data_IF_023393510883
#
_entry.id   IF_023393510883
#
_cell.length_a   1.000
_cell.length_b   1.000
_cell.length_c   1.000
_cell.angle_alpha   90.00
_cell.angle_beta   90.00
_cell.angle_gamma   90.00
#
_symmetry.space_group_name_H-M   'P 1'
#
loop_
_entity.id
_entity.type
_entity.pdbx_description
1 polymer ?
#
# COMPACT_ATOMS: atom_id res chain seq x y z
N UNK A 1 -14.68 -57.98 44.04
CA UNK A 1 -13.80 -56.74 43.30
C UNK A 1 -14.82 -56.97 42.26
N UNK A 2 -15.96 -55.60 41.74
CA UNK A 2 -15.74 -54.17 42.43
C UNK A 2 -16.53 -53.47 41.31
N UNK A 3 -17.93 -53.99 40.81
CA UNK A 3 -18.76 -52.66 40.61
C UNK A 3 -18.20 -50.89 39.79
N UNK A 4 -19.18 -51.49 38.48
CA UNK A 4 -19.94 -50.56 38.47
C UNK A 4 -19.14 -48.88 38.13
N UNK A 5 -19.46 -47.88 36.91
CA UNK A 5 -20.71 -47.61 35.63
C UNK A 5 -20.11 -45.90 35.34
N UNK A 6 -20.49 -45.88 34.19
CA UNK A 6 -21.39 -44.32 33.66
C UNK A 6 -20.33 -43.82 33.15
N UNK A 7 -20.69 -42.93 32.07
CA UNK A 7 -21.79 -42.67 30.90
C UNK A 7 -21.19 -42.68 29.26
N UNK A 8 -21.67 -43.02 27.96
CA UNK A 8 -23.17 -42.15 27.74
C UNK A 8 -22.71 -41.03 27.05
N UNK A 9 -22.45 -41.65 25.57
CA UNK A 9 -23.64 -41.26 24.64
C UNK A 9 -23.55 -39.69 23.86
N UNK A 10 -23.51 -40.00 22.55
CA UNK A 10 -23.75 -39.25 21.55
C UNK A 10 -23.81 -37.55 21.33
N UNK A 11 -24.02 -36.51 20.24
CA UNK A 11 -24.62 -37.14 19.14
C UNK A 11 -23.90 -36.13 17.77
N UNK A 12 -23.83 -36.56 16.83
CA UNK A 12 -23.83 -35.72 15.74
C UNK A 12 -24.36 -34.24 15.87
N UNK A 13 -23.50 -33.56 14.84
CA UNK A 13 -23.87 -31.92 15.43
C UNK A 13 -23.13 -31.69 13.98
N UNK A 14 -24.01 -31.18 13.09
CA UNK A 14 -23.58 -30.73 11.36
C UNK A 14 -23.07 -29.59 11.56
N UNK A 15 -22.24 -29.80 10.86
CA UNK A 15 -21.09 -28.51 9.95
C UNK A 15 -22.28 -27.78 8.33
N UNK A 16 -23.23 -27.51 8.81
CA UNK A 16 -24.00 -26.93 7.76
C UNK A 16 -23.98 -25.61 8.47
N UNK A 17 -23.24 -24.65 7.80
CA UNK A 17 -23.39 -23.48 7.78
C UNK A 17 -22.63 -22.63 6.62
N UNK A 18 -23.47 -22.77 5.44
CA UNK A 18 -23.99 -21.55 4.31
C UNK A 18 -23.32 -20.38 5.21
N UNK A 19 -22.73 -19.60 4.92
CA UNK A 19 -22.50 -18.07 5.17
C UNK A 19 -22.72 -17.62 3.87
N UNK A 20 -23.91 -17.79 3.29
CA UNK A 20 -24.06 -16.52 1.89
C UNK A 20 -24.01 -15.53 2.19
N UNK A 21 -23.15 -15.03 1.79
CA UNK A 21 -22.79 -13.27 1.16
C UNK A 21 -24.01 -13.14 0.80
N UNK A 22 -24.79 -12.85 1.39
CA UNK A 22 -26.10 -12.00 0.86
C UNK A 22 -25.53 -10.73 0.57
N UNK A 23 -25.84 -9.93 -0.46
CA UNK A 23 -25.29 -8.61 -0.28
C UNK A 23 -26.17 -7.32 0.23
N UNK A 24 -25.56 -6.23 1.49
CA UNK A 24 -25.98 -5.37 1.57
C UNK A 24 -24.99 -4.75 2.48
N UNK A 25 -24.07 -3.91 1.91
CA UNK A 25 -23.09 -3.06 2.46
C UNK A 25 -22.47 -2.09 1.94
N UNK A 26 -23.48 -1.49 1.02
CA UNK A 26 -23.29 -0.72 0.56
C UNK A 26 -23.67 0.48 -0.03
N UNK A 27 -24.27 0.66 1.47
CA UNK A 27 -25.20 2.12 1.78
C UNK A 27 -24.45 3.52 2.79
N UNK A 28 -23.48 3.45 3.15
CA UNK A 28 -22.76 4.67 3.66
C UNK A 28 -21.43 5.44 3.04
N UNK A 29 -21.94 5.85 1.63
CA UNK A 29 -21.00 7.05 1.38
C UNK A 29 -21.70 7.95 0.55
N UNK A 30 -22.93 7.96 0.70
CA UNK A 30 -23.94 9.24 -0.29
C UNK A 30 -23.91 10.79 0.50
N UNK A 31 -23.86 10.46 2.29
CA UNK A 31 -23.85 11.78 2.88
C UNK A 31 -23.11 12.71 3.03
N UNK A 32 -22.07 12.56 1.93
CA UNK A 32 -20.93 14.03 1.90
C UNK A 32 -21.91 15.10 1.10
N UNK A 33 -22.30 15.07 -0.08
CA UNK A 33 -22.98 16.13 -0.83
C UNK A 33 -24.35 15.54 -1.53
N UNK A 34 -25.56 16.04 -1.42
CA UNK A 34 -26.60 15.52 -1.93
C UNK A 34 -27.08 16.25 -3.16
N UNK A 35 -27.83 15.18 -3.54
CA UNK A 35 -28.97 15.56 -4.67
C UNK A 35 -29.59 14.47 -5.95
N UNK A 36 -30.50 13.74 -5.07
CA UNK A 36 -31.74 13.11 -5.86
C UNK A 36 -31.73 13.19 -7.36
N UNK A 37 -32.34 11.71 -7.77
CA UNK A 37 -32.82 11.38 -8.75
C UNK A 37 -33.68 10.60 -9.08
N UNK A 38 -34.70 9.64 -9.11
CA UNK A 38 -35.75 8.35 -9.26
C UNK A 38 -35.01 7.74 -10.53
N UNK A 39 -34.57 6.38 -10.75
CA UNK A 39 -35.44 5.67 -11.88
C UNK A 39 -35.25 4.30 -11.93
N UNK A 40 -35.66 3.38 -11.64
CA UNK A 40 -36.41 1.78 -12.43
C UNK A 40 -35.72 0.72 -13.29
N UNK A 41 -35.20 -0.52 -12.93
CA UNK A 41 -35.83 -1.28 -13.58
C UNK A 41 -35.26 -2.64 -14.60
N UNK A 42 -34.50 -3.51 -14.41
CA UNK A 42 -34.57 -4.67 -15.28
C UNK A 42 -33.62 -5.79 -15.32
N UNK A 43 -34.10 -6.69 -14.90
CA UNK A 43 -33.91 -8.08 -14.88
C UNK A 43 -33.39 -8.94 -16.63
N UNK A 44 -32.00 -9.72 -15.94
CA UNK A 44 -31.55 -10.47 -17.54
C UNK A 44 -30.45 -11.38 -16.68
N UNK A 45 -30.33 -12.64 -17.29
CA UNK A 45 -29.76 -13.84 -17.01
C UNK A 45 -28.11 -13.50 -17.18
N UNK A 46 -27.50 -14.17 -16.10
CA UNK A 46 -25.59 -13.90 -16.81
C UNK A 46 -24.76 -14.84 -17.70
N UNK A 47 -23.43 -14.91 -17.76
CA UNK A 47 -22.78 -16.16 -17.24
C UNK A 47 -21.36 -15.42 -17.16
N UNK A 48 -20.57 -16.37 -15.36
CA UNK A 48 -19.41 -16.30 -15.21
C UNK A 48 -19.28 -16.21 -13.61
N UNK A 49 -18.69 -16.59 -12.59
CA UNK A 49 -18.41 -16.32 -11.61
C UNK A 49 -16.96 -15.88 -11.24
N UNK A 50 -16.54 -14.42 -12.11
CA UNK A 50 -15.53 -14.20 -11.47
C UNK A 50 -15.36 -12.51 -11.74
N UNK A 51 -15.39 -11.80 -10.49
CA UNK A 51 -15.04 -9.92 -10.59
C UNK A 51 -14.04 -9.54 -11.70
N UNK A 52 -14.52 -9.21 -13.22
CA UNK A 52 -13.88 -8.53 -13.93
C UNK A 52 -13.55 -7.27 -12.89
N UNK A 53 -12.25 -7.20 -12.69
CA UNK A 53 -11.99 -5.57 -12.18
C UNK A 53 -12.29 -4.40 -13.13
N UNK A 54 -13.41 -4.00 -12.90
CA UNK A 54 -12.84 -2.06 -13.76
C UNK A 54 -11.67 -1.88 -14.00
N UNK A 55 -11.42 -1.46 -14.90
CA UNK A 55 -9.93 -0.86 -15.40
C UNK A 55 -10.34 0.60 -14.56
N UNK A 56 -8.82 1.03 -14.00
CA UNK A 56 -9.32 2.39 -13.70
C UNK A 56 -9.63 3.76 -14.06
N UNK A 57 -9.76 3.16 -15.83
CA UNK A 57 -10.60 4.07 -16.93
C UNK A 57 -11.95 4.61 -16.50
N UNK A 58 -12.82 3.50 -15.30
CA UNK A 58 -14.12 3.99 -15.29
C UNK A 58 -14.77 4.56 -14.13
N UNK A 59 -13.65 5.30 -13.32
CA UNK A 59 -13.36 5.90 -12.18
C UNK A 59 -13.18 7.55 -12.18
N UNK A 60 -13.14 8.01 -13.42
CA UNK A 60 -12.28 9.56 -13.91
C UNK A 60 -13.77 10.39 -14.26
N UNK A 61 -13.82 11.43 -13.73
CA UNK A 61 -15.09 12.63 -13.96
C UNK A 61 -15.19 12.35 -15.83
N UNK A 62 -16.09 12.40 -15.99
CA UNK A 62 -16.44 12.41 -17.48
C UNK A 62 -15.39 14.40 -18.04
N UNK A 63 -14.58 13.64 -18.96
CA UNK A 63 -13.61 14.81 -19.79
C UNK A 63 -14.33 15.59 -20.84
N UNK A 64 -15.48 16.01 -20.19
CA UNK A 64 -15.87 16.85 -21.13
C UNK A 64 -15.60 18.33 -21.52
N UNK A 65 -14.52 18.80 -21.34
CA UNK A 65 -14.21 19.93 -21.45
C UNK A 65 -12.43 19.58 -21.90
N UNK A 66 -11.79 19.58 -22.57
CA UNK A 66 -10.60 19.92 -22.81
C UNK A 66 -10.29 20.63 -24.43
N UNK A 67 -9.82 21.64 -24.15
CA UNK A 67 -9.55 22.41 -25.45
C UNK A 67 -7.75 22.68 -25.55
N UNK A 68 -7.38 22.50 -26.65
CA UNK A 68 -6.02 22.87 -26.49
C UNK A 68 -5.39 23.95 -26.64
N UNK A 69 -4.49 24.07 -25.36
CA UNK A 69 -4.42 25.46 -24.90
C UNK A 69 -4.82 24.98 -23.07
N UNK A 70 -5.55 24.02 -22.77
CA UNK A 70 -5.89 23.97 -21.09
C UNK A 70 -4.33 23.34 -20.37
N UNK A 71 -4.34 24.32 -18.98
CA UNK A 71 -3.38 23.89 -18.53
C UNK A 71 -3.05 22.48 -17.75
N UNK A 72 -4.14 22.22 -17.34
CA UNK A 72 -4.69 20.87 -16.70
C UNK A 72 -4.17 19.74 -17.00
N UNK A 73 -3.32 19.55 -18.01
CA UNK A 73 -2.65 17.78 -18.50
C UNK A 73 -1.54 18.21 -19.23
N UNK A 74 -0.46 18.50 -19.15
CA UNK A 74 0.97 18.95 -20.13
C UNK A 74 1.12 17.76 -20.76
N UNK A 75 1.37 17.15 -21.47
CA UNK A 75 1.59 16.26 -22.18
C UNK A 75 3.57 16.31 -22.20
N UNK A 76 4.36 15.96 -21.53
CA UNK A 76 5.36 15.43 -20.72
C UNK A 76 6.50 15.16 -22.06
N UNK A 77 6.30 13.89 -22.42
CA UNK A 77 7.20 13.20 -23.62
C UNK A 77 5.89 12.73 -24.73
N UNK A 78 6.55 12.04 -25.44
CA UNK A 78 6.18 10.81 -26.48
C UNK A 78 7.22 10.17 -26.98
N UNK A 79 6.81 9.12 -27.41
CA UNK A 79 7.63 7.59 -27.72
C UNK A 79 7.09 6.72 -29.00
N UNK A 80 7.73 6.23 -29.35
CA UNK A 80 7.61 4.79 -29.99
C UNK A 80 7.71 3.60 -29.22
N UNK A 81 6.67 2.76 -28.66
CA UNK A 81 6.52 1.63 -28.69
C UNK A 81 6.49 0.55 -29.32
N UNK A 82 7.60 0.24 -29.57
CA UNK A 82 8.36 -1.08 -30.65
C UNK A 82 7.96 -2.25 -30.24
N UNK A 83 7.12 -2.83 -28.98
CA UNK A 83 6.14 -4.26 -28.82
C UNK A 83 5.21 -4.34 -29.31
N UNK A 84 4.62 -2.66 -29.24
CA UNK A 84 3.12 -2.37 -29.62
C UNK A 84 2.53 -1.70 -31.21
N UNK A 85 3.94 -1.38 -31.81
CA UNK A 85 4.09 -1.06 -32.71
C UNK A 85 2.94 0.79 -32.97
N UNK A 86 3.31 0.92 -32.08
CA UNK A 86 2.44 2.45 -31.72
C UNK A 86 3.05 3.44 -31.19
N UNK A 87 2.50 4.96 -31.34
CA UNK A 87 3.05 6.19 -30.65
C UNK A 87 2.06 6.55 -29.13
N UNK A 88 3.35 7.17 -28.55
CA UNK A 88 2.28 7.23 -27.05
C UNK A 88 2.72 8.57 -26.24
N UNK A 89 2.66 8.52 -25.92
CA UNK A 89 2.44 10.13 -24.96
C UNK A 89 2.25 9.89 -23.62
N UNK A 90 3.05 10.53 -22.95
CA UNK A 90 3.08 10.59 -21.07
C UNK A 90 2.10 11.28 -20.82
N UNK A 91 1.33 11.49 -20.13
CA UNK A 91 0.26 12.32 -19.19
C UNK A 91 0.43 12.12 -18.02
N UNK A 92 0.71 13.57 -17.33
CA UNK A 92 0.91 13.99 -15.73
C UNK A 92 -0.76 14.33 -16.16
N UNK A 93 -1.34 14.16 -14.87
CA UNK A 93 -2.83 14.82 -14.09
C UNK A 93 -2.45 15.95 -13.49
N UNK A 94 -2.65 17.06 -13.98
CA UNK A 94 -2.47 18.20 -12.79
C UNK A 94 -3.49 18.38 -11.20
N UNK A 95 -2.21 18.02 -10.52
CA UNK A 95 -3.70 18.26 -8.71
C UNK A 95 -3.86 16.65 -8.22
N UNK A 96 -3.21 15.42 -9.50
CA UNK A 96 -3.38 13.92 -8.48
C UNK A 96 -1.90 13.59 -8.71
N UNK A 97 -1.82 12.66 -8.00
CA UNK A 97 -0.90 11.76 -7.49
C UNK A 97 -0.16 11.42 -8.71
N UNK A 98 0.96 11.24 -8.79
CA UNK A 98 1.91 10.94 -10.05
C UNK A 98 1.60 9.59 -10.02
N UNK A 99 1.25 8.69 -9.37
CA UNK A 99 0.73 7.23 -9.51
C UNK A 99 0.02 7.05 -10.76
N UNK A 100 -0.93 8.15 -10.86
CA UNK A 100 -1.85 8.17 -11.77
C UNK A 100 -1.80 8.47 -13.39
N UNK A 101 -0.20 8.66 -13.29
CA UNK A 101 0.90 9.02 -14.75
C UNK A 101 0.74 7.97 -15.60
N UNK A 102 0.29 8.04 -16.75
CA UNK A 102 0.18 7.03 -17.91
C UNK A 102 0.50 7.77 -19.17
N UNK A 103 0.75 6.45 -19.74
CA UNK A 103 1.01 6.46 -21.57
C UNK A 103 -0.30 5.98 -22.38
N UNK A 104 -0.70 7.27 -22.69
CA UNK A 104 -2.16 7.65 -23.83
C UNK A 104 -1.89 7.03 -24.59
N UNK A 105 -2.49 6.70 -25.95
CA UNK A 105 -2.38 6.64 -27.30
C UNK A 105 -2.79 7.62 -28.00
N UNK A 106 -2.46 8.11 -29.14
CA UNK A 106 -2.98 8.88 -30.17
C UNK A 106 -4.28 9.22 -30.36
N UNK A 107 -5.63 8.35 -30.30
CA UNK A 107 -7.17 7.99 -30.40
C UNK A 107 -7.31 9.01 -28.61
N UNK A 108 -7.03 8.49 -27.92
CA UNK A 108 -7.18 9.32 -26.55
C UNK A 108 -7.52 10.76 -26.19
N UNK A 109 -6.41 11.21 -27.04
CA UNK A 109 -5.87 12.56 -27.24
C UNK A 109 -6.61 13.07 -28.60
N UNK A 110 -7.17 12.09 -29.31
CA UNK A 110 -8.05 12.74 -30.62
C UNK A 110 -9.47 12.72 -29.83
N UNK A 111 -10.33 11.91 -29.31
CA UNK A 111 -11.41 11.85 -29.13
C UNK A 111 -11.49 13.50 -28.40
N UNK A 112 -10.79 13.76 -27.54
CA UNK A 112 -11.29 15.57 -27.62
C UNK A 112 -11.69 16.73 -28.82
N UNK A 113 -10.95 16.25 -30.01
CA UNK A 113 -11.50 17.26 -30.40
C UNK A 113 -12.94 17.13 -31.43
N UNK A 114 -13.51 15.95 -31.62
CA UNK A 114 -14.51 15.41 -32.12
C UNK A 114 -15.75 16.23 -31.51
N UNK A 115 -15.96 16.56 -29.79
CA UNK A 115 -16.96 16.79 -29.25
C UNK A 115 -16.95 18.50 -29.19
N UNK A 116 -16.06 19.16 -29.73
CA UNK A 116 -16.53 20.65 -29.80
C UNK A 116 -17.08 21.09 -30.87
N UNK A 117 -17.30 20.27 -32.18
CA UNK A 117 -18.38 21.20 -33.12
C UNK A 117 -19.95 20.50 -32.91
N UNK A 118 -19.96 19.76 -31.73
CA UNK A 118 -21.78 19.85 -30.80
C UNK A 118 -21.95 21.17 -30.08
N UNK A 119 -21.37 21.71 -29.70
CA UNK A 119 -21.39 22.70 -28.88
C UNK A 119 -21.51 24.27 -29.00
N UNK A 120 -21.66 24.43 -30.55
CA UNK A 120 -21.86 25.36 -31.05
C UNK A 120 -22.91 25.90 -31.63
N UNK A 121 -24.31 25.34 -30.67
CA UNK A 121 -25.08 25.75 -31.30
C UNK A 121 -26.30 25.58 -29.99
N UNK A 122 -25.68 27.09 -29.30
CA UNK A 122 -26.72 27.77 -28.44
C UNK A 122 -25.99 29.17 -27.62
N UNK A 123 -26.04 30.33 -28.04
CA UNK A 123 -25.88 31.66 -28.19
C UNK A 123 -27.07 32.57 -27.61
N UNK A 124 -27.08 32.67 -26.24
CA UNK A 124 -27.45 33.95 -25.97
C UNK A 124 -26.97 34.49 -24.63
N UNK A 125 -27.39 35.65 -24.43
CA UNK A 125 -26.28 36.34 -23.08
C UNK A 125 -27.31 36.28 -21.75
N UNK A 126 -26.75 36.23 -20.92
CA UNK A 126 -27.71 37.07 -19.43
C UNK A 126 -26.31 37.58 -18.53
N UNK A 127 -26.39 38.17 -17.68
CA UNK A 127 -25.34 39.60 -17.23
C UNK A 127 -25.11 39.35 -15.64
N UNK A 128 -24.37 39.67 -15.15
CA UNK A 128 -24.17 40.57 -13.72
C UNK A 128 -24.03 39.64 -12.29
N UNK A 129 -23.10 39.67 -11.72
CA UNK A 129 -22.89 39.83 -10.18
C UNK A 129 -23.05 38.46 -9.08
N UNK A 130 -22.42 38.20 -8.54
CA UNK A 130 -21.77 39.05 -6.99
C UNK A 130 -20.26 38.20 -6.57
N UNK A 131 -19.20 38.83 -6.30
CA UNK A 131 -18.43 38.17 -5.16
C UNK A 131 -18.72 38.34 -3.96
N UNK A 132 -19.01 37.19 -3.19
CA UNK A 132 -19.19 37.01 -2.10
C UNK A 132 -18.58 36.19 -1.19
N UNK A 133 -18.10 36.11 0.04
CA UNK A 133 -17.19 36.47 1.23
C UNK A 133 -16.86 35.19 1.21
N UNK A 134 -15.10 35.30 1.31
CA UNK A 134 -14.19 34.20 2.02
C UNK A 134 -14.84 34.09 3.84
N UNK A 135 -15.64 33.00 4.16
CA UNK A 135 -15.51 32.12 5.40
C UNK A 135 -14.37 32.34 5.99
N UNK A 136 -13.67 33.29 6.94
CA UNK A 136 -12.80 33.07 7.61
C UNK A 136 -12.65 31.58 8.36
N UNK A 137 -12.01 30.70 8.42
CA UNK A 137 -11.77 29.43 9.05
C UNK A 137 -10.69 29.99 10.32
N UNK A 138 -11.37 29.22 11.68
CA UNK A 138 -10.71 30.06 12.66
C UNK A 138 -9.12 29.02 12.81
N UNK A 139 -8.14 29.85 13.61
CA UNK A 139 -6.83 29.21 13.44
C UNK A 139 -6.20 28.11 13.87
N UNK A 140 -7.57 27.10 14.95
CA UNK A 140 -7.40 25.88 15.35
C UNK A 140 -7.87 24.92 14.52
N UNK A 141 -8.98 24.72 12.97
CA UNK A 141 -9.47 24.28 12.54
C UNK A 141 -8.50 24.18 11.36
N UNK A 142 -7.62 25.12 11.10
CA UNK A 142 -6.62 25.46 9.75
C UNK A 142 -5.25 24.58 10.41
N UNK A 143 -4.98 24.62 11.60
CA UNK A 143 -4.68 23.82 12.48
C UNK A 143 -4.28 22.01 12.03
N UNK A 144 -6.02 21.69 12.26
CA UNK A 144 -6.36 20.60 12.05
C UNK A 144 -6.68 20.12 10.81
N UNK A 145 -7.03 21.15 10.01
CA UNK A 145 -6.37 20.48 7.96
C UNK A 145 -5.00 20.29 7.93
N UNK A 146 -4.51 21.04 8.32
CA UNK A 146 -2.99 20.98 8.01
C UNK A 146 -2.44 19.91 8.76
N UNK A 147 -2.69 19.58 9.74
CA UNK A 147 -2.62 18.03 11.06
C UNK A 147 -2.45 16.94 10.17
N UNK A 148 -3.71 16.63 9.30
CA UNK A 148 -4.39 15.90 8.50
C UNK A 148 -4.40 15.62 7.32
N UNK A 149 -3.67 16.72 6.44
CA UNK A 149 -3.20 16.45 4.86
C UNK A 149 -1.83 16.70 4.74
N UNK A 150 -0.71 16.82 6.11
CA UNK A 150 0.53 16.28 6.08
C UNK A 150 1.02 16.92 4.49
N UNK A 151 1.22 18.31 4.43
CA UNK A 151 1.81 18.91 3.58
C UNK A 151 3.52 18.64 3.67
N UNK A 152 3.76 17.80 2.08
CA UNK A 152 5.20 17.18 2.17
C UNK A 152 6.38 18.20 2.91
N UNK A 153 6.87 17.60 4.35
CA UNK A 153 7.97 18.70 4.81
C UNK A 153 8.88 19.48 3.18
N UNK A 154 8.21 21.01 3.42
CA UNK A 154 9.17 21.46 2.34
C UNK A 154 10.92 21.62 2.12
N UNK A 155 10.88 21.34 1.15
CA UNK A 155 12.57 21.39 0.94
C UNK A 155 14.09 22.08 1.62
N UNK A 156 13.02 22.55 2.60
CA UNK A 156 14.05 23.18 3.44
C UNK A 156 14.67 22.71 4.62
N UNK A 157 13.89 21.50 4.58
CA UNK A 157 14.46 20.79 6.27
C UNK A 157 15.40 19.51 5.89
N UNK A 158 15.89 19.31 4.29
CA UNK A 158 16.64 18.50 4.16
C UNK A 158 18.00 18.96 3.90
N UNK A 159 19.23 18.62 4.21
CA UNK A 159 20.58 19.32 3.68
C UNK A 159 20.74 19.38 2.32
N UNK A 160 21.70 20.35 1.90
CA UNK A 160 21.62 20.86 0.58
C UNK A 160 22.07 19.65 -1.00
N UNK A 161 22.46 18.71 0.08
CA UNK A 161 23.40 18.02 -1.28
C UNK A 161 22.29 16.61 -1.40
N UNK A 162 21.38 16.12 -0.23
CA UNK A 162 20.21 15.62 -0.58
C UNK A 162 19.13 16.06 -1.09
N UNK A 163 18.99 17.39 -0.82
CA UNK A 163 18.40 17.89 -1.33
C UNK A 163 18.33 18.48 -3.08
N UNK A 164 19.59 18.24 -3.93
CA UNK A 164 19.63 18.32 -5.12
C UNK A 164 19.86 17.11 -5.44
N UNK A 165 19.80 16.04 -4.81
CA UNK A 165 20.17 14.64 -5.70
C UNK A 165 18.67 14.22 -5.61
N UNK A 166 18.06 14.81 -4.71
CA UNK A 166 15.92 14.39 -4.82
C UNK A 166 15.66 15.27 -5.77
N UNK A 167 16.02 16.71 -6.15
CA UNK A 167 15.74 17.36 -7.32
C UNK A 167 15.63 16.82 -8.30
N UNK A 168 17.25 16.69 -8.90
CA UNK A 168 17.52 15.73 -10.13
C UNK A 168 17.48 14.56 -10.35
N UNK A 169 16.72 13.71 -8.80
CA UNK A 169 16.45 12.51 -9.25
C UNK A 169 14.74 12.30 -9.74
N UNK A 170 14.17 13.98 -8.77
CA UNK A 170 12.56 13.92 -9.46
C UNK A 170 12.59 14.31 -10.99
N UNK A 171 13.44 14.91 -11.52
CA UNK A 171 13.55 15.61 -12.64
C UNK A 171 14.25 14.35 -13.99
N UNK A 172 14.74 13.34 -13.52
CA UNK A 172 14.98 12.05 -14.42
C UNK A 172 13.72 11.06 -14.18
N UNK A 173 13.28 10.93 -12.95
CA UNK A 173 12.35 10.29 -12.51
C UNK A 173 10.85 10.60 -13.12
N UNK A 174 11.18 11.69 -14.19
CA UNK A 174 9.72 12.78 -13.78
C UNK A 174 8.92 11.23 -15.10
N UNK A 175 9.06 10.94 -15.89
CA UNK A 175 8.48 9.80 -16.41
C UNK A 175 8.69 8.62 -16.56
N UNK A 176 7.93 8.15 -15.65
CA UNK A 176 7.94 6.13 -16.28
C UNK A 176 7.86 5.72 -17.12
N UNK A 177 9.03 4.90 -17.58
CA UNK A 177 9.20 3.80 -18.83
C UNK A 177 8.68 2.68 -19.03
N UNK A 178 8.95 1.84 -18.05
CA UNK A 178 8.30 0.66 -17.61
C UNK A 178 6.87 1.08 -17.07
N UNK A 179 6.21 0.63 -18.04
CA UNK A 179 4.85 1.18 -17.85
C UNK A 179 3.70 -0.08 -16.90
N UNK A 180 4.31 -1.50 -16.87
CA UNK A 180 3.44 -2.79 -16.82
C UNK A 180 4.62 -3.94 -16.78
N UNK A 181 3.78 -4.79 -15.79
CA UNK A 181 5.25 -5.99 -15.18
C UNK A 181 4.61 -7.72 -15.91
N UNK A 182 4.59 -8.69 -15.55
CA UNK A 182 4.13 -10.06 -16.21
C UNK A 182 5.04 -10.60 -14.73
N UNK A 183 4.46 -10.53 -13.55
CA UNK A 183 5.23 -11.73 -12.89
C UNK A 183 3.84 -12.88 -12.17
N UNK A 184 4.85 -14.21 -12.38
CA UNK A 184 4.28 -15.27 -12.41
C UNK A 184 2.92 -15.04 -13.01
N UNK A 185 1.49 -15.60 -12.16
CA UNK A 185 0.18 -15.06 -13.38
C UNK A 185 -0.67 -13.85 -13.23
N UNK A 186 0.73 -12.52 -13.02
CA UNK A 186 -0.25 -11.12 -12.86
C UNK A 186 0.41 -10.40 -13.53
N UNK A 187 -0.41 -9.46 -14.45
CA UNK A 187 0.09 -8.03 -15.25
C UNK A 187 -0.09 -7.17 -13.91
N UNK A 188 1.02 -6.20 -13.89
CA UNK A 188 0.68 -5.15 -12.49
C UNK A 188 1.31 -3.65 -13.31
N UNK A 189 0.44 -3.01 -13.09
CA UNK A 189 0.90 -1.74 -13.65
C UNK A 189 1.79 -0.89 -12.69
N UNK A 190 2.91 -0.24 -12.82
CA UNK A 190 3.82 0.64 -12.40
C UNK A 190 3.33 1.31 -12.25
N UNK A 191 3.24 1.96 -10.82
CA UNK A 191 3.33 3.73 -10.23
C UNK A 191 4.29 4.53 -10.43
N UNK A 192 5.68 4.22 -10.24
CA UNK A 192 6.60 4.96 -10.33
C UNK A 192 7.90 4.67 -11.29
N UNK A 193 8.33 5.73 -11.35
CA UNK A 193 9.88 4.87 -12.33
C UNK A 193 11.00 4.30 -11.10
N UNK A 194 11.42 3.27 -12.37
CA UNK A 194 12.46 2.44 -11.74
C UNK A 194 13.86 2.48 -12.28
N UNK A 195 14.86 2.09 -12.03
CA UNK A 195 16.21 2.62 -12.46
C UNK A 195 16.60 1.33 -13.12
N UNK A 196 15.46 0.49 -13.96
CA UNK A 196 16.35 -0.84 -14.99
C UNK A 196 17.25 -0.54 -15.73
N UNK A 197 18.05 -1.42 -16.06
CA UNK A 197 19.64 -0.58 -16.74
C UNK A 197 18.51 -0.32 -18.23
N UNK A 198 19.16 0.72 -19.07
CA UNK A 198 18.56 1.77 -20.23
C UNK A 198 18.05 0.72 -21.15
N UNK A 199 18.38 -0.25 -21.53
CA UNK A 199 18.06 -1.59 -22.34
C UNK A 199 16.93 -1.97 -22.18
N UNK A 200 16.36 -2.05 -20.79
CA UNK A 200 15.06 -2.64 -20.16
C UNK A 200 14.00 -1.62 -19.45
N UNK A 201 14.86 -0.13 -19.40
CA UNK A 201 14.02 0.93 -19.00
C UNK A 201 12.91 1.44 -19.75
N UNK A 202 13.18 1.55 -20.67
CA UNK A 202 12.43 1.97 -22.05
C UNK A 202 11.77 1.26 -23.04
N UNK A 203 11.21 0.05 -21.91
CA UNK A 203 9.89 -1.22 -22.67
C UNK A 203 8.68 -0.43 -21.78
N UNK A 204 8.20 -1.29 -22.70
CA UNK A 204 6.83 -0.76 -21.69
C UNK A 204 6.33 -1.91 -20.95
N UNK A 205 6.69 -3.41 -21.22
CA UNK A 205 6.50 -4.32 -20.62
C UNK A 205 7.85 -5.36 -20.40
N UNK A 206 7.66 -5.26 -19.26
CA UNK A 206 8.96 -6.21 -18.42
C UNK A 206 8.27 -7.41 -17.96
N UNK A 207 9.14 -8.34 -18.30
CA UNK A 207 8.99 -10.02 -17.68
C UNK A 207 9.55 -10.43 -16.77
N UNK A 208 9.25 -10.66 -15.59
CA UNK A 208 9.94 -10.90 -14.11
C UNK A 208 9.61 -12.52 -13.64
N UNK A 209 10.47 -12.97 -13.54
CA UNK A 209 10.44 -14.58 -12.97
C UNK A 209 10.08 -13.94 -11.59
N UNK A 210 8.89 -14.82 -10.97
CA UNK A 210 8.28 -14.95 -9.49
C UNK A 210 9.28 -15.32 -8.60
N UNK A 211 10.34 -16.19 -9.10
CA UNK A 211 11.24 -17.13 -7.87
C UNK A 211 12.28 -16.23 -7.79
N UNK A 212 13.03 -16.07 -8.94
CA UNK A 212 14.32 -15.44 -9.04
C UNK A 212 14.41 -14.18 -9.10
N UNK A 213 13.31 -13.16 -9.46
CA UNK A 213 13.30 -12.33 -9.65
C UNK A 213 14.17 -11.02 -10.80
N UNK A 214 14.42 -12.76 -11.61
CA UNK A 214 14.93 -11.90 -12.52
C UNK A 214 14.61 -11.47 -13.60
N UNK A 215 14.41 -10.31 -14.33
CA UNK A 215 13.44 -9.17 -15.36
C UNK A 215 14.23 -9.50 -16.63
N UNK A 216 13.64 -9.58 -17.77
CA UNK A 216 13.25 -9.97 -19.20
C UNK A 216 12.93 -8.98 -20.37
N UNK A 217 12.81 -8.86 -21.15
CA UNK A 217 12.85 -7.47 -22.00
C UNK A 217 11.06 -8.28 -22.73
N UNK A 218 11.30 -9.89 -23.15
CA UNK A 218 10.42 -10.42 -23.88
C UNK A 218 9.90 -11.46 -23.64
N UNK A 219 8.80 -11.81 -23.81
CA UNK A 219 8.18 -12.87 -23.27
C UNK A 219 8.86 -14.29 -23.74
N UNK A 220 9.52 -14.07 -24.92
CA UNK A 220 10.04 -15.95 -25.32
C UNK A 220 11.38 -15.93 -24.62
N UNK A 221 11.70 -15.04 -24.35
CA UNK A 221 13.19 -15.01 -22.82
C UNK A 221 12.62 -15.56 -22.12
N UNK A 222 11.91 -14.66 -21.08
CA UNK A 222 10.81 -15.61 -19.80
C UNK A 222 10.37 -16.83 -20.32
N UNK A 223 9.66 -17.46 -20.68
CA UNK A 223 9.38 -18.77 -21.39
C UNK A 223 10.26 -19.61 -21.08
N UNK A 224 11.40 -19.37 -21.94
CA UNK A 224 12.77 -20.08 -21.79
C UNK A 224 13.26 -20.27 -20.51
N UNK A 225 13.43 -19.02 -20.21
CA UNK A 225 14.08 -18.63 -18.00
C UNK A 225 13.11 -19.71 -17.90
N UNK A 226 11.10 -19.72 -17.96
CA UNK A 226 10.60 -21.00 -17.01
C UNK A 226 11.18 -22.27 -17.03
N UNK A 227 11.36 -22.27 -18.24
CA UNK A 227 11.55 -23.89 -18.54
C UNK A 227 13.07 -24.33 -17.87
N UNK A 228 13.83 -23.19 -17.50
CA UNK A 228 15.50 -23.66 -16.90
C UNK A 228 15.88 -22.83 -15.42
N UNK A 229 14.52 -22.29 -15.08
CA UNK A 229 14.56 -21.68 -13.61
C UNK A 229 14.76 -22.51 -12.52
N UNK A 230 15.80 -23.02 -11.66
CA UNK A 230 15.63 -24.34 -10.61
C UNK A 230 14.79 -23.57 -9.34
N UNK A 231 14.67 -22.29 -9.41
CA UNK A 231 14.20 -21.39 -7.98
C UNK A 231 12.84 -21.67 -8.20
N UNK A 232 12.15 -22.17 -6.86
CA UNK A 232 10.66 -22.15 -6.57
C UNK A 232 10.39 -21.55 -5.06
N UNK A 233 11.14 -20.79 -4.97
CA UNK A 233 11.70 -20.00 -2.94
C UNK A 233 12.29 -19.05 -3.08
N UNK A 234 12.19 -17.93 -2.55
CA UNK A 234 13.35 -17.13 -2.40
C UNK A 234 14.35 -17.65 -1.80
N UNK A 235 15.92 -17.18 -1.72
CA UNK A 235 16.91 -17.49 -1.32
C UNK A 235 17.01 -17.60 0.28
N UNK A 236 17.96 -17.77 0.79
CA UNK A 236 18.22 -17.79 2.41
C UNK A 236 17.76 -18.15 2.86
N UNK A 237 17.12 -17.95 4.23
CA UNK A 237 16.55 -19.02 5.24
C UNK A 237 15.29 -18.48 5.74
N UNK A 238 14.28 -19.37 5.40
CA UNK A 238 12.94 -19.57 6.03
C UNK A 238 13.06 -19.63 7.73
N UNK A 239 12.47 -18.53 8.10
CA UNK A 239 12.28 -18.22 9.46
C UNK A 239 11.10 -18.62 10.23
N UNK A 240 9.92 -18.57 9.22
CA UNK A 240 9.21 -18.81 9.85
C UNK A 240 7.92 -19.38 8.67
N UNK A 241 7.61 -20.04 9.39
CA UNK A 241 6.17 -21.10 8.69
C UNK A 241 5.29 -21.61 9.49
N UNK A 242 3.84 -20.95 8.63
CA UNK A 242 2.49 -21.47 9.52
C UNK A 242 1.35 -21.65 8.32
N UNK A 243 0.75 -22.90 7.86
CA UNK A 243 -0.13 -23.12 7.19
C UNK A 243 0.85 -23.10 5.26
N UNK A 244 0.20 -21.98 4.48
CA UNK A 244 0.80 -21.93 3.29
C UNK A 244 1.46 -20.25 3.54
N UNK A 245 1.37 -19.91 4.93
CA UNK A 245 2.73 -18.34 4.73
C UNK A 245 3.69 -18.87 4.65
N UNK A 246 4.74 -18.73 4.64
CA UNK A 246 6.02 -18.34 5.15
C UNK A 246 7.14 -16.65 4.92
N UNK A 247 8.12 -16.88 5.62
CA UNK A 247 9.10 -15.29 5.63
C UNK A 247 10.51 -15.99 5.57
N UNK A 248 11.21 -15.63 4.44
CA UNK A 248 12.56 -15.80 4.22
C UNK A 248 13.16 -14.60 4.95
N UNK A 249 14.36 -14.65 5.33
CA UNK A 249 15.43 -14.27 5.81
C UNK A 249 16.60 -14.11 4.64
N UNK A 250 16.85 -13.04 4.09
CA UNK A 250 17.85 -13.23 3.02
C UNK A 250 19.14 -12.06 3.11
N UNK A 251 20.27 -12.44 3.24
CA UNK A 251 21.44 -11.34 3.63
C UNK A 251 21.68 -10.62 1.87
N UNK A 252 21.49 -9.05 2.26
CA UNK A 252 21.51 -8.33 0.35
C UNK A 252 23.05 -8.39 0.16
N UNK A 253 23.80 -8.84 1.42
CA UNK A 253 25.33 -9.05 0.62
C UNK A 253 25.79 -10.42 -0.05
N UNK A 254 25.20 -11.97 1.26
CA UNK A 254 24.52 -13.02 0.33
C UNK A 254 24.18 -13.37 -1.06
N UNK A 255 22.95 -12.50 -1.46
CA UNK A 255 22.00 -12.80 -2.04
C UNK A 255 22.11 -11.37 -3.11
N UNK A 256 23.03 -10.79 -3.11
CA UNK A 256 23.12 -8.84 -4.01
C UNK A 256 22.36 -9.17 -4.70
N UNK A 257 22.35 -10.00 -6.31
CA UNK A 257 21.54 -10.04 -7.53
C UNK A 257 20.00 -9.99 -6.83
N UNK A 258 19.66 -11.10 -6.39
CA UNK A 258 18.35 -11.33 -6.11
C UNK A 258 17.37 -10.02 -5.51
N UNK A 259 18.48 -9.36 -4.43
CA UNK A 259 18.13 -8.25 -3.53
C UNK A 259 18.07 -6.78 -3.99
N UNK A 260 19.03 -6.87 -5.29
CA UNK A 260 19.05 -5.84 -6.19
C UNK A 260 18.08 -5.94 -7.70
N UNK A 261 17.08 -7.55 -7.91
CA UNK A 261 16.07 -7.24 -8.29
C UNK A 261 14.97 -7.03 -7.44
N UNK A 262 15.00 -7.28 -6.53
CA UNK A 262 14.07 -7.02 -5.14
C UNK A 262 13.54 -5.54 -5.70
N UNK A 263 15.04 -4.52 -4.98
CA UNK A 263 14.98 -3.14 -4.97
C UNK A 263 14.31 -2.73 -6.21
N UNK A 264 14.75 -3.23 -7.55
CA UNK A 264 14.16 -2.86 -8.51
C UNK A 264 12.75 -2.75 -9.20
N UNK A 265 12.30 -4.42 -8.35
CA UNK A 265 10.85 -4.27 -8.54
C UNK A 265 10.14 -3.21 -7.56
N UNK A 266 10.53 -3.12 -6.42
CA UNK A 266 9.75 -2.31 -4.83
C UNK A 266 9.93 -0.72 -5.61
N UNK A 267 10.90 -0.66 -6.55
CA UNK A 267 11.00 0.91 -6.69
C UNK A 267 9.72 0.92 -7.63
N UNK A 268 9.19 -0.10 -8.30
CA UNK A 268 8.23 0.25 -9.54
C UNK A 268 6.71 0.96 -8.22
N UNK A 269 6.71 0.83 -7.30
CA UNK A 269 5.80 0.83 -6.16
C UNK A 269 5.75 1.88 -5.22
N UNK A 270 7.15 2.04 -4.91
CA UNK A 270 7.91 2.92 -4.06
C UNK A 270 8.12 3.98 -4.79
N UNK A 271 7.71 5.08 -4.18
CA UNK A 271 8.43 6.69 -4.27
C UNK A 271 9.89 7.06 -4.59
N UNK A 272 9.70 7.20 -2.76
CA UNK A 272 11.04 7.31 -1.94
C UNK A 272 11.86 6.51 -1.72
N UNK A 273 12.23 5.45 -2.95
CA UNK A 273 13.48 4.54 -2.19
C UNK A 273 14.66 4.66 -3.26
N UNK A 274 15.73 5.54 -2.31
CA UNK A 274 16.82 5.87 -3.15
C UNK A 274 17.63 4.60 -3.45
N UNK A 275 18.02 3.34 -2.31
CA UNK A 275 18.41 2.68 -2.49
C UNK A 275 18.16 1.43 -3.17
N UNK A 276 19.26 0.90 -4.27
CA UNK A 276 18.81 -0.07 -4.87
C UNK A 276 19.90 -0.80 -5.42
N UNK A 277 20.77 -0.03 -5.74
CA UNK A 277 22.58 -1.34 -5.86
C UNK A 277 23.04 -1.78 -4.89
N UNK A 278 23.00 -0.81 -3.40
CA UNK A 278 23.90 -0.72 -2.22
C UNK A 278 22.90 -1.81 -1.32
N UNK A 279 22.89 -3.44 -1.42
CA UNK A 279 22.04 -3.70 -0.54
C UNK A 279 22.83 -4.52 0.53
N UNK A 280 24.07 -4.74 0.19
CA UNK A 280 25.11 -5.16 1.20
C UNK A 280 24.72 -4.98 2.98
N UNK A 281 24.42 -3.32 3.16
CA UNK A 281 23.87 -2.76 4.35
C UNK A 281 22.51 -3.74 5.40
N UNK A 282 21.40 -4.48 4.19
CA UNK A 282 19.95 -4.72 4.45
C UNK A 282 20.35 -6.43 4.80
N UNK A 283 19.33 -6.91 5.24
CA UNK A 283 18.51 -7.93 5.55
C UNK A 283 16.91 -7.68 5.34
N UNK A 284 16.64 -8.36 4.16
CA UNK A 284 15.32 -8.72 3.52
C UNK A 284 14.48 -9.73 4.36
N UNK A 285 13.07 -9.21 4.39
CA UNK A 285 11.92 -10.37 4.78
C UNK A 285 11.45 -10.67 4.55
N UNK A 286 11.61 -11.53 3.40
CA UNK A 286 10.49 -11.63 1.92
C UNK A 286 9.05 -12.79 2.69
N UNK A 287 8.12 -12.39 2.21
CA UNK A 287 6.88 -12.94 2.88
C UNK A 287 6.51 -13.51 1.22
N UNK A 288 5.69 -14.76 1.79
CA UNK A 288 5.26 -16.02 0.29
C UNK A 288 4.01 -16.51 0.58
N UNK A 289 3.40 -16.40 -0.09
CA UNK A 289 2.47 -17.64 0.19
C UNK A 289 3.00 -19.19 -0.69
N UNK A 290 2.62 -20.15 0.01
CA UNK A 290 3.26 -21.85 -0.33
C UNK A 290 2.08 -22.70 -0.82
N UNK A 291 2.06 -22.78 -2.34
CA UNK A 291 1.03 -23.81 -3.02
C UNK A 291 2.34 -25.60 -3.22
N UNK A 292 2.31 -26.30 -4.39
CA UNK A 292 2.16 -27.03 -4.62
C UNK A 292 3.41 -26.68 -5.60
N UNK A 293 3.24 -25.76 -6.47
CA UNK A 293 4.91 -25.15 -7.82
C UNK A 293 5.95 -24.48 -6.39
N UNK A 294 5.39 -23.98 -5.67
CA UNK A 294 6.76 -22.98 -4.61
C UNK A 294 5.91 -21.83 -3.78
N UNK A 295 6.95 -21.40 -3.37
CA UNK A 295 6.74 -19.71 -2.59
C UNK A 295 6.78 -18.70 -3.50
N UNK A 296 5.29 -17.91 -3.69
CA UNK A 296 5.76 -17.28 -4.29
C UNK A 296 5.76 -15.82 -3.33
N UNK A 297 6.11 -14.81 -3.84
CA UNK A 297 6.14 -13.71 -3.30
C UNK A 297 5.08 -12.58 -3.38
N UNK A 298 4.84 -12.00 -2.27
CA UNK A 298 3.14 -11.50 -2.02
C UNK A 298 3.69 -9.84 -1.20
N UNK A 299 4.93 -9.94 -0.66
CA UNK A 299 5.77 -8.16 -0.03
C UNK A 299 6.87 -8.91 0.66
N UNK A 300 7.44 -7.60 0.82
CA UNK A 300 8.53 -7.95 2.00
C UNK A 300 8.68 -6.63 2.79
N UNK A 301 9.90 -6.74 3.74
CA UNK A 301 10.39 -5.28 4.56
C UNK A 301 11.99 -5.57 4.60
N UNK A 302 12.65 -4.45 4.34
CA UNK A 302 13.97 -4.60 4.79
C UNK A 302 14.17 -4.11 5.50
N UNK A 303 15.12 -4.40 6.32
CA UNK A 303 15.85 -3.78 7.64
C UNK A 303 17.12 -3.64 7.46
N UNK A 304 18.11 -2.56 8.03
CA UNK A 304 19.18 -2.22 8.02
C UNK A 304 20.24 -2.95 9.26
N UNK A 305 21.30 -3.67 8.73
CA UNK A 305 21.85 -4.44 9.84
C UNK A 305 22.10 -3.73 11.02
N UNK A 306 22.85 -2.30 10.64
CA UNK A 306 23.46 -1.65 11.68
C UNK A 306 22.09 -0.18 11.50
N UNK A 307 21.41 -0.23 12.50
CA UNK A 307 20.56 1.70 12.00
C UNK A 307 20.62 2.77 13.15
N UNK A 308 21.63 3.67 12.69
CA UNK A 308 21.83 4.86 14.38
C UNK A 308 20.40 5.07 14.70
N UNK A 309 19.47 4.91 13.79
CA UNK A 309 18.29 5.86 14.60
C UNK A 309 17.26 5.11 15.42
N UNK A 310 17.79 3.64 15.08
CA UNK A 310 16.80 2.59 15.71
C UNK A 310 15.66 2.42 14.88
N UNK A 311 15.90 2.41 13.38
CA UNK A 311 14.49 2.05 12.47
C UNK A 311 14.81 0.31 12.26
N UNK A 312 13.45 0.18 12.70
CA UNK A 312 12.96 -1.60 12.68
C UNK A 312 12.58 -2.22 10.85
N UNK A 313 12.23 -0.78 9.90
CA UNK A 313 11.98 -1.22 8.84
C UNK A 313 12.51 0.29 8.10
N UNK A 314 13.32 -0.27 6.89
CA UNK A 314 13.29 0.69 5.95
C UNK A 314 12.30 0.86 4.85
N UNK A 315 12.55 0.03 4.57
CA UNK A 315 11.21 -0.20 3.24
C UNK A 315 10.42 -1.55 3.33
N UNK A 316 9.31 -1.28 3.03
CA UNK A 316 8.25 -1.88 3.70
C UNK A 316 7.00 -1.82 1.96
N UNK A 317 6.70 -3.52 1.94
CA UNK A 317 5.94 -3.16 0.39
C UNK A 317 5.02 -4.35 0.65
N UNK A 318 4.19 -4.60 0.18
CA UNK A 318 3.45 -5.88 -0.09
C UNK A 318 2.42 -5.34 -1.75
N UNK A 319 2.96 -6.56 -2.78
CA UNK A 319 2.83 -6.64 -4.53
C UNK A 319 1.43 -5.97 -4.41
N UNK A 320 0.40 -5.28 -5.19
CA UNK A 320 -0.25 -4.89 -5.81
C UNK A 320 -1.74 -5.45 -5.78
N UNK A 321 -1.36 -6.91 -6.54
CA UNK A 321 -2.44 -8.18 -6.41
C UNK A 321 -2.69 -8.19 -4.99
N UNK A 322 -1.48 -8.35 -3.98
CA UNK A 322 -1.92 -8.68 -2.34
C UNK A 322 -2.62 -7.88 -1.36
N UNK A 323 -2.35 -6.49 -1.91
CA UNK A 323 -2.80 -5.19 -1.28
C UNK A 323 -4.59 -5.15 -0.66
N UNK A 324 -4.35 -5.09 0.71
CA UNK A 324 -5.71 -4.97 1.62
C UNK A 324 -5.92 -6.29 2.10
N UNK A 325 -5.33 -7.37 1.77
CA UNK A 325 -5.89 -8.88 2.73
C UNK A 325 -5.24 -9.31 3.49
N UNK A 326 -4.48 -8.17 4.19
CA UNK A 326 -3.95 -8.64 5.97
C UNK A 326 -2.38 -8.58 5.80
N UNK A 327 -1.75 -8.91 4.69
CA UNK A 327 -0.53 -9.17 4.60
C UNK A 327 0.56 -7.91 4.93
N UNK A 328 0.11 -6.14 4.43
CA UNK A 328 0.53 -5.39 5.32
C UNK A 328 0.98 -5.26 6.59
N UNK A 329 0.07 -5.84 7.11
CA UNK A 329 -0.52 -5.93 8.35
C UNK A 329 0.52 -7.10 9.24
N UNK A 330 0.51 -8.06 8.62
CA UNK A 330 0.81 -8.92 9.25
C UNK A 330 2.80 -8.89 8.85
N UNK A 331 3.39 -7.87 7.98
CA UNK A 331 4.64 -7.64 7.68
C UNK A 331 5.27 -6.85 8.71
N UNK A 332 4.44 -5.74 9.36
CA UNK A 332 4.93 -5.29 10.54
C UNK A 332 4.62 -5.89 11.61
N UNK A 333 3.58 -6.54 12.17
CA UNK A 333 3.63 -7.16 13.42
C UNK A 333 5.18 -8.00 13.23
N UNK A 334 5.63 -8.50 12.10
CA UNK A 334 6.87 -9.51 12.13
C UNK A 334 7.67 -8.96 12.32
N UNK A 335 8.28 -7.84 11.85
CA UNK A 335 9.02 -6.42 11.92
C UNK A 335 9.15 -6.19 13.51
N UNK A 336 7.63 -6.23 14.48
CA UNK A 336 7.77 -5.67 15.90
C UNK A 336 8.68 -7.26 16.19
N UNK A 337 7.95 -8.47 15.81
CA UNK A 337 8.18 -9.68 16.89
C UNK A 337 10.17 -10.04 16.64
N UNK A 338 10.62 -9.47 15.59
CA UNK A 338 11.84 -9.03 15.61
C UNK A 338 12.52 -8.18 16.40
N UNK A 339 12.42 -7.34 16.64
CA UNK A 339 12.39 -6.44 17.94
C UNK A 339 12.33 -6.55 18.56
N UNK A 340 11.61 -7.53 19.31
CA UNK A 340 11.06 -8.13 20.51
C UNK A 340 12.26 -9.22 20.73
N UNK A 341 12.69 -10.19 19.87
CA UNK A 341 13.69 -10.57 20.31
C UNK A 341 14.67 -10.23 20.39
N UNK A 342 15.43 -9.37 19.70
CA UNK A 342 16.32 -8.28 19.64
C UNK A 342 17.03 -7.59 21.13
N UNK A 343 15.47 -7.44 21.96
CA UNK A 343 14.92 -6.53 22.87
C UNK A 343 15.58 -5.29 22.95
N UNK A 344 14.99 -4.65 21.24
CA UNK A 344 15.43 -3.46 21.43
C UNK A 344 13.50 -2.94 21.03
N UNK A 345 13.73 -1.61 20.82
CA UNK A 345 12.29 -1.26 20.65
C UNK A 345 12.55 -0.12 19.33
N UNK A 346 11.90 -0.11 18.61
CA UNK A 346 12.11 0.42 17.03
C UNK A 346 10.76 1.28 16.23
N UNK A 347 11.03 2.21 14.97
CA UNK A 347 10.19 2.68 14.34
C UNK A 347 10.39 2.22 13.03
N UNK A 348 9.35 2.65 11.91
CA UNK A 348 9.78 2.42 10.55
C UNK A 348 11.04 3.60 10.31
N UNK A 349 11.62 3.51 9.54
CA UNK A 349 12.32 4.99 8.75
C UNK A 349 10.70 5.64 7.88
N UNK A 350 11.43 7.38 7.86
CA UNK A 350 10.23 8.01 7.74
C UNK A 350 11.36 8.96 6.92
N UNK A 351 10.41 9.36 5.74
CA UNK A 351 9.04 9.32 5.11
C UNK A 351 8.15 8.58 5.10
N UNK A 352 7.36 7.74 6.21
CA UNK A 352 6.49 6.80 5.54
C UNK A 352 5.42 7.00 4.31
N UNK A 353 5.22 6.54 3.08
CA UNK A 353 4.29 6.83 2.51
C UNK A 353 2.56 6.26 2.71
N UNK A 354 1.41 6.97 2.62
CA UNK A 354 0.16 7.76 3.01
C UNK A 354 -0.02 6.13 3.42
N UNK A 355 -0.13 4.82 2.34
CA UNK A 355 -0.55 3.72 2.68
C UNK A 355 0.42 2.94 4.33
N UNK A 356 1.52 2.86 3.86
CA UNK A 356 2.12 3.04 4.97
C UNK A 356 1.94 3.89 6.42
N UNK A 357 1.92 5.01 6.42
CA UNK A 357 1.03 5.72 7.54
C UNK A 357 -0.23 5.11 7.83
N UNK A 358 -1.04 4.83 7.26
CA UNK A 358 -2.42 4.08 7.54
C UNK A 358 -2.39 2.96 8.00
N UNK A 359 -1.50 2.13 7.33
CA UNK A 359 -1.50 0.62 7.79
C UNK A 359 -1.00 0.33 9.21
N UNK A 360 0.27 1.32 9.66
CA UNK A 360 1.16 1.21 11.04
C UNK A 360 0.64 1.68 11.65
N UNK A 361 -0.71 3.02 11.50
CA UNK A 361 -1.64 3.54 12.77
C UNK A 361 -2.71 2.35 12.84
N UNK A 362 -3.14 1.82 11.84
CA UNK A 362 -3.73 0.26 12.58
C UNK A 362 -3.53 -0.90 13.12
N UNK A 363 -2.23 -0.73 12.60
CA UNK A 363 -1.40 -1.66 13.47
C UNK A 363 -1.49 -1.23 15.18
N UNK A 364 -0.58 -0.15 15.37
CA UNK A 364 -0.67 0.17 16.55
C UNK A 364 -1.60 0.50 17.42
N UNK A 365 -2.94 0.88 17.01
CA UNK A 365 -4.05 1.56 17.48
C UNK A 365 -4.51 -0.38 18.07
N UNK A 366 -4.76 -1.21 16.95
CA UNK A 366 -4.84 -2.63 17.54
C UNK A 366 -4.49 -3.28 18.25
N UNK A 367 -3.00 -3.29 18.74
CA UNK A 367 -2.01 -4.19 19.62
C UNK A 367 -2.31 -3.12 20.82
N UNK A 368 -2.33 -1.77 21.15
CA UNK A 368 -2.76 -1.23 22.12
C UNK A 368 -4.06 -1.16 23.03
N UNK A 369 -4.75 -1.16 22.20
CA UNK A 369 -6.30 -1.48 22.45
C UNK A 369 -6.24 -2.83 23.19
N UNK A 370 -5.74 -4.14 22.20
CA UNK A 370 -5.83 -5.62 22.82
C UNK A 370 -4.77 -5.68 23.92
N UNK A 371 -4.03 -5.18 24.14
CA UNK A 371 -3.88 -4.70 25.42
C UNK A 371 -4.17 -4.16 26.80
N UNK A 372 -4.52 -2.94 26.47
CA UNK A 372 -5.47 -2.53 27.63
C UNK A 372 -6.78 -2.77 27.75
N UNK A 373 -7.42 -3.56 26.93
CA UNK A 373 -8.45 -4.78 27.35
C UNK A 373 -8.41 -6.28 28.22
N UNK A 374 -6.70 -6.30 27.89
CA UNK A 374 -6.62 -7.26 28.52
C UNK A 374 -5.89 -7.63 30.09
N UNK A 375 -5.46 -6.01 30.26
CA UNK A 375 -4.75 -5.71 31.38
C UNK A 375 -5.71 -5.50 32.28
N UNK A 376 -5.45 -5.99 34.01
CA UNK A 376 -6.17 -5.29 34.61
C UNK A 376 -5.01 -4.77 35.99
N UNK A 377 -4.89 -3.33 35.81
CA UNK A 377 -3.89 -2.49 36.57
C UNK A 377 -3.55 -1.36 35.76
N UNK A 378 -2.46 -0.57 36.37
CA UNK A 378 -2.29 0.56 35.60
C UNK A 378 -0.89 0.30 34.75
N UNK A 379 -0.66 0.21 34.02
CA UNK A 379 -0.03 0.28 32.41
C UNK A 379 0.69 2.17 32.85
N UNK A 380 2.05 1.63 32.18
CA UNK A 380 2.58 3.46 32.00
C UNK A 380 3.25 2.93 30.49
N UNK A 381 3.75 4.04 29.76
CA UNK A 381 4.16 4.06 28.60
C UNK A 381 5.56 3.17 28.52
N UNK A 382 5.90 3.48 29.06
CA UNK A 382 6.97 2.73 29.53
C UNK A 382 6.76 1.03 29.27
N UNK A 383 6.10 0.54 29.99
CA UNK A 383 5.13 -1.09 30.14
C UNK A 383 4.90 -1.34 28.64
N UNK A 384 4.22 -0.52 27.31
CA UNK A 384 4.13 -0.93 26.54
C UNK A 384 4.72 -0.84 25.51
N UNK A 385 5.65 0.21 25.95
CA UNK A 385 7.15 -0.38 25.13
C UNK A 385 7.54 -1.10 25.20
N UNK A 386 7.78 -1.84 26.11
CA UNK A 386 9.10 -3.13 26.55
C UNK A 386 8.15 -4.17 26.08
N UNK A 387 6.96 -4.28 25.90
CA UNK A 387 5.65 -5.48 25.50
C UNK A 387 5.55 -5.77 24.44
N UNK A 388 5.68 -4.65 23.22
CA UNK A 388 5.51 -4.33 22.42
C UNK A 388 6.69 -4.20 21.12
N UNK A 389 7.89 -3.52 21.95
CA UNK A 389 9.07 -2.95 20.58
C UNK A 389 8.26 -1.57 20.15
N UNK A 390 7.04 -1.24 20.66
CA UNK A 390 7.13 -0.10 19.80
C UNK A 390 7.72 1.55 20.26
N UNK A 391 8.13 2.42 19.99
CA UNK A 391 8.64 3.35 20.53
C UNK A 391 8.05 4.40 21.29
N UNK A 392 8.14 4.56 22.26
CA UNK A 392 6.90 5.43 23.35
C UNK A 392 6.23 6.72 22.39
N UNK A 393 7.32 7.34 21.41
CA UNK A 393 6.77 8.48 20.54
C UNK A 393 5.57 8.05 19.99
N UNK A 394 5.97 6.88 19.34
CA UNK A 394 4.72 6.18 18.52
C UNK A 394 3.69 5.75 19.48
N UNK A 395 3.94 5.04 20.92
CA UNK A 395 2.54 5.23 21.71
C UNK A 395 1.88 5.91 21.42
N UNK A 396 2.41 7.50 22.28
CA UNK A 396 2.03 8.40 22.62
C UNK A 396 1.20 8.81 21.38
N UNK A 397 1.52 9.22 20.49
CA UNK A 397 1.15 9.66 19.28
C UNK A 397 -0.02 8.88 18.40
N UNK A 398 -0.21 7.46 19.14
CA UNK A 398 -1.11 6.74 18.87
C UNK A 398 -2.41 6.77 20.19
N UNK A 399 -2.14 7.16 21.16
CA UNK A 399 -2.58 7.04 22.15
C UNK A 399 -3.59 8.58 22.43
N UNK A 400 -2.55 9.62 22.19
CA UNK A 400 -3.20 10.88 21.79
C UNK A 400 -4.27 10.91 20.42
N UNK A 401 -4.17 10.29 19.66
CA UNK A 401 -5.42 10.05 18.41
C UNK A 401 -6.49 9.60 18.93
N UNK A 402 -6.77 8.46 19.89
CA UNK A 402 -7.30 7.42 20.21
C UNK A 402 -8.46 8.58 21.29
N UNK A 403 -7.80 9.55 22.06
CA UNK A 403 -8.03 10.54 23.05
C UNK A 403 -7.80 9.44 24.06
N UNK A 404 -6.46 8.71 24.62
CA UNK A 404 -6.51 7.94 25.51
C UNK A 404 -5.52 7.96 26.57
N UNK A 405 -4.89 9.24 26.40
CA UNK A 405 -3.76 9.61 26.97
C UNK A 405 -3.73 11.07 27.53
N UNK A 406 -3.07 11.89 28.52
CA UNK A 406 -3.47 13.31 29.04
C UNK A 406 -2.07 13.29 29.33
N UNK A 407 -1.73 14.79 29.49
CA UNK A 407 -0.48 15.13 30.29
C UNK A 407 -0.65 15.80 31.16
N UNK A 408 -0.09 15.51 32.41
CA UNK A 408 0.15 15.69 33.69
C UNK A 408 1.03 16.25 34.80
N UNK A 409 1.54 17.12 34.97
CA UNK A 409 2.61 17.33 36.13
C UNK A 409 4.39 16.97 35.09
N UNK A 410 4.16 17.04 33.94
CA UNK A 410 5.02 16.65 32.96
C UNK A 410 5.54 15.70 32.26
N UNK A 411 3.96 15.21 32.66
CA UNK A 411 4.35 13.36 32.26
C UNK A 411 3.25 13.03 31.04
N UNK A 412 3.22 12.08 30.51
CA UNK A 412 1.80 11.33 29.04
C UNK A 412 0.98 10.23 30.30
N UNK A 413 0.36 10.61 31.26
CA UNK A 413 -0.41 9.14 32.22
C UNK A 413 -1.50 8.75 31.11
N UNK A 414 -2.14 7.40 30.91
CA UNK A 414 -2.97 6.64 29.89
C UNK A 414 -3.94 6.77 31.12
N UNK A 415 -4.95 7.07 29.97
CA UNK A 415 -6.14 7.93 30.96
C UNK A 415 -7.79 7.06 30.25
N UNK A 416 -7.75 5.84 30.28
CA UNK A 416 -8.89 5.05 29.47
C UNK A 416 -9.56 4.26 30.53
N UNK A 417 -10.75 4.25 29.95
CA UNK A 417 -12.01 3.42 30.89
C UNK A 417 -12.11 1.98 30.21
N UNK A 418 -12.35 0.68 30.19
CA UNK A 418 -12.73 -0.24 29.62
C UNK A 418 -13.73 0.14 28.59
N UNK A 419 -15.24 0.81 28.90
CA UNK A 419 -16.01 0.88 27.87
C UNK A 419 -15.52 1.53 26.40
N UNK A 420 -14.23 2.48 27.00
CA UNK A 420 -13.96 3.31 25.40
C UNK A 420 -13.00 1.98 24.63
N UNK A 421 -12.55 1.45 25.63
CA UNK A 421 -11.39 0.51 24.56
C UNK A 421 -12.67 -0.52 23.93
N UNK A 422 -13.26 -1.19 24.65
CA UNK A 422 -14.90 -1.92 23.71
C UNK A 422 -15.53 -1.31 22.66
N UNK A 423 -15.43 0.25 22.40
CA UNK A 423 -15.98 1.03 21.73
C UNK A 423 -15.04 1.11 20.38
N UNK A 424 -13.66 1.68 20.56
CA UNK A 424 -12.68 1.25 20.09
C UNK A 424 -12.63 -0.07 19.07
N UNK A 425 -12.26 -0.93 19.85
CA UNK A 425 -12.55 -2.41 19.52
C UNK A 425 -13.65 -3.11 18.40
N UNK A 426 -14.88 -2.59 18.45
CA UNK A 426 -16.02 -2.69 17.79
C UNK A 426 -15.66 -1.95 16.50
N UNK A 427 -15.08 -1.06 16.32
CA UNK A 427 -14.84 -0.41 14.63
C UNK A 427 -14.04 -1.50 13.78
N UNK A 428 -14.76 -1.40 12.63
CA UNK A 428 -13.82 -2.17 11.38
C UNK A 428 -12.45 -1.66 11.09
N UNK A 429 -12.17 -0.77 11.61
CA UNK A 429 -10.70 0.24 11.44
C UNK A 429 -9.38 -0.38 12.62
N UNK A 430 -10.49 -1.10 13.68
CA UNK A 430 -9.49 -1.79 14.70
C UNK A 430 -9.07 -3.63 15.01
N UNK A 431 -9.69 -4.15 13.57
CA UNK A 431 -10.63 -5.71 14.06
C UNK A 431 -8.84 -6.12 14.04
N UNK A 432 -9.27 -7.24 14.38
CA UNK A 432 -7.87 -8.31 14.82
C UNK A 432 -7.26 -8.46 13.00
N UNK A 433 -5.93 -8.89 12.98
CA UNK A 433 -5.73 -9.01 11.34
C UNK A 433 -6.00 -10.91 11.05
N UNK A 434 -6.31 -10.50 9.74
CA UNK A 434 -6.72 -12.01 9.13
C UNK A 434 -5.83 -12.83 9.51
N UNK A 435 -4.60 -12.66 9.39
CA UNK A 435 -3.13 -13.17 9.37
C UNK A 435 -2.76 -13.00 10.73
N UNK A 436 -2.80 -13.80 11.34
CA UNK A 436 -2.01 -13.19 12.89
C UNK A 436 -1.05 -14.93 13.23
N UNK A 437 0.53 -14.49 13.02
CA UNK A 437 1.49 -15.12 13.15
C UNK A 437 2.66 -14.36 14.43
N UNK A 438 2.60 -15.28 15.36
CA UNK A 438 3.51 -15.12 16.37
C UNK A 438 4.30 -16.41 16.12
N UNK A 439 6.07 -15.53 15.81
CA UNK A 439 6.94 -16.86 15.40
C UNK A 439 7.17 -17.23 16.46
N UNK A 440 6.98 -18.98 16.50
CA UNK A 440 7.27 -19.76 17.70
C UNK A 440 8.97 -20.24 17.18
N UNK A 441 9.37 -19.33 17.78
CA UNK A 441 11.03 -19.49 17.50
C UNK A 441 10.94 -21.28 18.31
#
# INVERSE_FOLDING_TARGET
MGDWEGLGTGYWGDWDGETGVTGRDWEYWEWVLGGTGNGIGGWGTGPSPFPVYPSPSQLIPDCSRLSRGDPSVPVIQSRLNEQEAREEFYVHYVGFNRRLDEWVDRNRLALSKSLKEAAQKSSEPFLGELAEPERKITRNQKRKHDEINHVQKTYAEMDPTTAALEKEHEAITKVKYVDKIHIGHYEIDAWYFSPFPEDYGKQPKLWICEFCLKYMKYERSYRLHLGQCQWRQPPGREIYRKGNISVYEVDGKDHKIYCQNLCLLAKLFLDHKTLYFDVEPFVFYLLTEVDRQGAHIVGYFSKEKESPDGNNVACILTLPPYQRRGYGKFLIAFSYELSKLESTVGSPEKPLSDLGKLSYRSYWSWVLLEILRDFRGTLSIKDLSQMTSITQTDIISTLQSLNMVKYWKGQHVICVTPKLVEEHLKSAQYKKPPITGQPRW
#
